data_IF_135200473563
#
_entry.id   IF_135200473563
#
_cell.length_a   1.000
_cell.length_b   1.000
_cell.length_c   1.000
_cell.angle_alpha   90.00
_cell.angle_beta   90.00
_cell.angle_gamma   90.00
#
_symmetry.space_group_name_H-M   'P 1'
#
loop_
_entity.id
_entity.type
_entity.pdbx_description
1 polymer ?
#
# COMPACT_ATOMS: atom_id res chain seq x y z
N UNK A 1 7.05 -20.84 -60.46
CA UNK A 1 7.94 -20.65 -59.47
C UNK A 1 7.06 -19.40 -58.65
N UNK A 2 7.05 -20.19 -57.45
CA UNK A 2 5.95 -20.27 -56.02
C UNK A 2 7.11 -19.04 -55.17
N UNK A 3 6.78 -18.39 -55.15
CA UNK A 3 7.70 -17.25 -53.96
C UNK A 3 7.17 -17.72 -52.73
N UNK A 4 8.15 -18.15 -51.80
CA UNK A 4 7.36 -18.73 -50.25
C UNK A 4 7.58 -17.31 -49.51
N UNK A 5 6.68 -16.55 -49.11
CA UNK A 5 6.29 -15.52 -48.40
C UNK A 5 6.79 -16.22 -46.77
N UNK A 6 7.86 -15.66 -46.11
CA UNK A 6 8.64 -15.94 -44.63
C UNK A 6 7.83 -14.93 -44.04
N UNK A 7 7.02 -15.41 -42.51
CA UNK A 7 6.55 -14.70 -41.76
C UNK A 7 7.27 -13.78 -40.91
N UNK A 8 7.33 -12.36 -40.73
CA UNK A 8 8.41 -11.83 -39.94
C UNK A 8 7.08 -12.06 -38.65
N UNK A 9 8.42 -12.25 -37.87
CA UNK A 9 7.99 -12.32 -36.17
C UNK A 9 7.78 -10.79 -35.70
N UNK A 10 6.81 -9.97 -35.60
CA UNK A 10 6.56 -8.56 -35.39
C UNK A 10 6.80 -8.25 -33.89
N UNK A 11 6.05 -9.45 -33.17
CA UNK A 11 5.82 -9.35 -31.45
C UNK A 11 6.82 -10.02 -30.77
N UNK A 12 7.99 -8.90 -29.88
CA UNK A 12 9.15 -9.27 -28.90
C UNK A 12 8.59 -9.46 -27.87
N UNK A 13 8.80 -10.53 -27.28
CA UNK A 13 8.50 -10.45 -25.78
C UNK A 13 8.58 -9.04 -25.15
N UNK A 14 7.53 -8.12 -24.58
CA UNK A 14 8.23 -6.77 -23.90
C UNK A 14 8.24 -7.98 -22.69
N UNK A 15 9.58 -6.96 -22.19
CA UNK A 15 10.61 -7.46 -20.98
C UNK A 15 9.56 -6.97 -19.61
N UNK A 16 8.83 -7.22 -19.12
CA UNK A 16 7.79 -6.22 -18.10
C UNK A 16 8.87 -5.91 -17.12
N UNK A 17 9.01 -4.81 -17.38
CA UNK A 17 9.47 -4.22 -16.49
C UNK A 17 9.19 -4.64 -15.28
N UNK A 18 10.59 -4.99 -14.14
CA UNK A 18 10.00 -5.32 -12.57
C UNK A 18 9.83 -3.88 -12.15
N UNK A 19 8.63 -4.37 -11.19
CA UNK A 19 8.17 -2.87 -10.48
C UNK A 19 9.36 -2.88 -9.17
N UNK A 20 10.12 -1.84 -9.38
CA UNK A 20 11.26 -1.29 -8.37
C UNK A 20 10.35 -1.94 -6.75
N UNK A 21 10.92 -2.56 -5.88
CA UNK A 21 10.31 -2.89 -4.98
C UNK A 21 9.81 -1.42 -4.07
N UNK A 22 8.84 -1.34 -3.63
CA UNK A 22 8.55 -0.28 -2.97
C UNK A 22 9.03 -0.11 -1.17
N UNK A 23 9.24 0.68 -0.63
CA UNK A 23 9.45 0.66 0.54
C UNK A 23 8.49 1.69 1.26
N UNK A 24 8.14 1.42 2.59
CA UNK A 24 7.30 1.97 3.66
C UNK A 24 8.39 2.93 4.15
N UNK A 25 7.71 4.26 3.68
CA UNK A 25 8.68 5.30 4.32
C UNK A 25 8.65 6.22 5.68
N UNK A 26 7.70 4.81 6.53
CA UNK A 26 7.77 4.88 7.72
C UNK A 26 8.15 3.68 8.39
N UNK A 27 8.69 4.05 9.68
CA UNK A 27 8.72 2.57 10.74
C UNK A 27 6.95 2.64 10.81
N UNK A 28 6.81 0.80 11.80
CA UNK A 28 5.27 0.77 11.82
C UNK A 28 5.28 1.75 13.84
N UNK A 29 6.38 1.79 14.24
CA UNK A 29 6.44 2.64 15.96
C UNK A 29 6.90 4.05 15.56
N UNK A 30 6.77 4.72 14.31
CA UNK A 30 7.19 5.60 14.12
C UNK A 30 6.26 7.06 14.87
N UNK A 31 5.37 6.45 15.66
CA UNK A 31 4.14 7.15 16.45
C UNK A 31 4.78 8.59 16.78
N UNK A 32 5.89 8.88 17.33
CA UNK A 32 6.25 10.28 17.43
C UNK A 32 6.44 11.06 16.13
N UNK A 33 6.75 10.78 15.20
CA UNK A 33 7.11 11.71 13.91
C UNK A 33 5.91 12.22 13.66
N UNK A 34 4.14 11.76 13.70
CA UNK A 34 3.18 12.67 13.64
C UNK A 34 2.01 12.31 14.76
N UNK A 35 2.33 13.58 15.55
CA UNK A 35 1.55 13.33 16.64
C UNK A 35 0.00 13.18 16.61
N UNK A 36 -0.50 14.03 15.63
CA UNK A 36 -1.86 14.04 15.23
C UNK A 36 -2.26 12.90 15.00
N UNK A 37 -1.59 12.10 14.17
CA UNK A 37 -1.87 10.93 13.18
C UNK A 37 -1.95 9.89 14.65
N UNK A 38 -0.83 9.52 15.49
CA UNK A 38 -1.01 9.06 16.44
C UNK A 38 -1.84 9.35 17.63
N UNK A 39 -2.48 10.71 17.96
CA UNK A 39 -3.40 11.19 18.97
C UNK A 39 -5.04 10.28 18.57
N UNK A 40 -4.86 10.72 17.36
CA UNK A 40 -6.34 10.57 16.48
C UNK A 40 -6.21 8.45 16.47
N UNK A 41 -5.33 7.85 15.99
CA UNK A 41 -4.95 6.45 16.34
C UNK A 41 -5.58 5.84 17.97
N UNK A 42 -4.64 6.73 18.89
CA UNK A 42 -4.93 6.17 20.26
C UNK A 42 -6.64 6.32 20.79
N UNK A 43 -6.98 7.60 20.32
CA UNK A 43 -8.25 8.43 20.25
C UNK A 43 -9.64 7.93 20.00
N UNK A 44 -9.20 8.29 18.43
CA UNK A 44 -10.49 8.07 17.80
C UNK A 44 -9.55 7.20 16.47
N UNK A 45 -9.74 5.28 16.70
CA UNK A 45 -9.09 4.74 15.99
C UNK A 45 -10.28 4.14 14.65
N UNK A 46 -11.94 4.25 14.70
CA UNK A 46 -12.42 4.26 13.46
C UNK A 46 -12.86 5.68 12.54
N UNK A 47 -12.19 6.86 13.18
CA UNK A 47 -12.53 7.77 12.36
C UNK A 47 -11.36 7.84 11.74
N UNK A 48 -9.62 7.35 11.81
CA UNK A 48 -8.96 7.09 11.47
C UNK A 48 -9.13 5.92 10.43
N UNK A 49 -9.88 4.98 10.66
CA UNK A 49 -9.80 3.64 9.80
C UNK A 49 -11.04 4.39 8.59
N UNK A 50 -11.74 4.92 8.93
CA UNK A 50 -12.66 6.17 7.51
C UNK A 50 -11.64 7.04 6.79
N UNK A 51 -10.96 7.83 7.48
CA UNK A 51 -9.97 8.29 6.81
C UNK A 51 -8.80 7.59 5.69
N UNK A 52 -8.51 6.71 6.37
CA UNK A 52 -8.00 5.23 5.15
C UNK A 52 -8.38 4.78 4.61
N UNK A 53 -9.79 4.63 4.71
CA UNK A 53 -11.02 3.54 3.79
C UNK A 53 -11.17 5.10 2.72
N UNK A 54 -11.33 6.31 2.94
CA UNK A 54 -11.75 7.18 2.11
C UNK A 54 -10.64 7.95 1.24
N UNK A 55 -9.54 7.66 1.89
CA UNK A 55 -8.32 8.23 0.79
C UNK A 55 -8.09 6.28 0.11
N UNK A 56 -8.63 5.46 0.03
CA UNK A 56 -8.22 4.19 -0.73
C UNK A 56 -9.48 3.91 -1.63
N UNK A 57 -11.03 4.70 -2.04
CA UNK A 57 -12.23 4.91 -2.04
C UNK A 57 -12.96 3.70 -1.74
N UNK A 58 -12.58 3.26 -0.53
CA UNK A 58 -13.11 1.85 0.08
C UNK A 58 -14.00 2.41 1.10
N UNK A 59 -14.83 1.42 2.14
CA UNK A 59 -15.78 1.76 3.03
C UNK A 59 -15.15 1.83 4.19
N UNK A 60 -15.89 2.51 4.90
CA UNK A 60 -15.30 3.47 6.22
C UNK A 60 -14.83 2.21 7.22
N UNK A 61 -15.48 1.26 7.38
CA UNK A 61 -15.24 0.10 8.14
C UNK A 61 -13.92 -0.67 7.79
N UNK A 62 -14.09 -1.41 6.37
CA UNK A 62 -12.65 -1.82 5.96
C UNK A 62 -11.43 -1.14 6.51
N UNK A 63 -11.33 0.06 6.50
CA UNK A 63 -9.94 0.89 6.53
C UNK A 63 -8.66 0.57 7.42
N UNK A 64 -9.72 -0.63 8.84
CA UNK A 64 -8.68 -1.15 10.01
C UNK A 64 -8.78 -2.53 9.49
N UNK A 65 -8.32 -3.07 8.37
CA UNK A 65 -8.67 -4.76 8.16
C UNK A 65 -7.13 -4.95 7.47
N UNK A 66 -6.58 -5.96 7.49
CA UNK A 66 -5.18 -7.11 7.17
C UNK A 66 -5.41 -6.91 5.48
N UNK A 67 -6.42 -6.62 5.13
CA UNK A 67 -6.86 -6.86 3.57
C UNK A 67 -6.25 -5.00 3.15
N UNK A 68 -6.65 -4.60 3.95
CA UNK A 68 -6.27 -3.16 3.25
C UNK A 68 -4.96 -2.68 2.97
N UNK A 69 -4.25 -3.15 4.59
CA UNK A 69 -3.00 -3.50 4.60
C UNK A 69 -2.23 -3.88 3.36
N UNK A 70 -2.45 -5.30 3.50
CA UNK A 70 -1.91 -6.12 1.99
C UNK A 70 -2.33 -5.53 0.71
N UNK A 71 -3.74 -4.50 0.32
CA UNK A 71 -3.97 -4.38 -0.80
C UNK A 71 -3.17 -3.37 -1.00
N UNK A 72 -2.69 -1.91 0.03
CA UNK A 72 -2.03 -1.52 -0.29
C UNK A 72 -0.52 -1.43 -0.86
N UNK A 73 0.24 -2.85 0.03
CA UNK A 73 1.40 -2.91 0.18
C UNK A 73 1.47 -3.76 -1.38
N UNK A 74 0.07 -4.17 -2.06
CA UNK A 74 0.06 -5.04 -3.48
C UNK A 74 0.42 -4.04 -4.22
N UNK A 75 -0.45 -2.69 -4.10
CA UNK A 75 -0.64 -1.66 -4.86
C UNK A 75 0.72 -1.11 -5.34
N UNK A 76 1.60 -0.74 -4.11
CA UNK A 76 2.79 0.10 -4.53
C UNK A 76 4.25 -1.08 -4.22
N UNK A 77 4.00 -2.33 -4.94
CA UNK A 77 5.21 -3.33 -4.41
C UNK A 77 6.02 -3.51 -3.32
N UNK A 78 5.53 -3.14 -2.46
CA UNK A 78 6.00 -3.38 -1.00
C UNK A 78 6.97 -4.78 -0.37
N UNK A 79 7.65 -5.16 -0.48
CA UNK A 79 7.78 -6.86 -0.32
C UNK A 79 7.79 -7.34 1.22
N UNK A 80 6.12 -8.21 1.33
CA UNK A 80 5.90 -8.35 2.54
C UNK A 80 4.98 -9.64 2.57
N UNK A 81 4.13 -9.84 3.60
CA UNK A 81 3.50 -11.51 3.66
C UNK A 81 2.08 -10.85 4.29
N UNK A 82 1.17 -11.55 4.01
CA UNK A 82 -0.60 -11.62 4.31
C UNK A 82 -0.18 -11.85 6.25
N UNK A 83 0.79 -12.98 6.40
CA UNK A 83 1.20 -13.09 7.81
C UNK A 83 1.58 -12.18 8.51
N UNK A 84 2.54 -11.54 7.88
CA UNK A 84 3.79 -10.10 8.65
C UNK A 84 2.21 -8.97 8.57
N UNK A 85 1.32 -8.87 7.74
CA UNK A 85 0.43 -7.60 7.64
C UNK A 85 -0.63 -8.51 9.03
N UNK A 86 -0.99 -9.39 8.94
CA UNK A 86 -2.04 -10.11 10.46
C UNK A 86 -1.37 -9.62 11.63
N UNK A 87 -0.06 -10.42 11.75
CA UNK A 87 1.41 -9.82 13.11
C UNK A 87 0.83 -8.38 13.54
N UNK A 88 1.51 -7.45 12.07
CA UNK A 88 1.73 -6.17 12.45
C UNK A 88 0.46 -5.37 13.27
N UNK A 89 -1.05 -6.12 12.11
CA UNK A 89 -2.37 -5.57 12.92
C UNK A 89 -2.39 -5.94 14.39
N UNK A 90 -1.78 -7.25 14.52
CA UNK A 90 -2.33 -8.23 15.80
C UNK A 90 -1.39 -7.77 16.89
N UNK A 91 -0.38 -7.40 16.80
CA UNK A 91 0.44 -6.25 17.99
C UNK A 91 0.04 -5.13 18.27
N UNK A 92 -0.04 -4.74 16.96
CA UNK A 92 -0.25 -2.80 17.33
C UNK A 92 -1.27 -2.79 16.01
N UNK A 93 -2.54 -2.85 16.02
CA UNK A 93 -3.46 -2.59 14.88
C UNK A 93 -3.16 -0.54 14.78
N UNK A 94 -3.49 -0.26 15.93
CA UNK A 94 -3.39 1.50 16.02
C UNK A 94 -1.72 1.80 14.97
N UNK A 95 -0.64 1.40 15.50
CA UNK A 95 0.48 1.95 14.80
C UNK A 95 0.35 1.10 13.68
N UNK A 96 -0.37 -0.18 12.71
CA UNK A 96 0.03 -0.52 11.74
C UNK A 96 -0.96 0.74 11.06
N UNK A 97 -2.15 1.01 11.67
CA UNK A 97 -2.98 2.08 11.11
C UNK A 97 -2.60 3.12 10.49
N UNK A 98 -1.94 4.33 11.43
CA UNK A 98 -1.17 5.26 11.61
C UNK A 98 0.08 5.28 10.42
N UNK A 99 0.35 3.73 10.13
CA UNK A 99 1.86 3.61 9.21
C UNK A 99 1.05 3.98 7.95
N UNK A 100 0.04 3.18 7.79
CA UNK A 100 -0.96 3.22 6.34
C UNK A 100 -0.90 4.95 6.31
N UNK A 101 -2.09 5.94 7.12
CA UNK A 101 -2.40 6.65 6.93
C UNK A 101 -0.98 7.68 6.65
N UNK A 102 -0.06 7.85 7.33
CA UNK A 102 1.40 8.86 7.01
C UNK A 102 2.24 8.37 5.57
N UNK A 103 2.08 6.72 5.13
CA UNK A 103 2.71 6.58 4.04
C UNK A 103 1.39 7.20 2.72
N UNK A 104 0.29 6.85 2.88
CA UNK A 104 -0.51 7.91 2.30
C UNK A 104 -0.37 9.11 2.15
N UNK A 105 -0.43 9.63 3.52
CA UNK A 105 0.07 11.52 3.05
C UNK A 105 1.59 11.34 2.84
N UNK A 106 2.20 11.36 2.91
CA UNK A 106 3.51 11.12 2.35
C UNK A 106 3.51 11.22 0.42
N UNK A 107 3.44 9.58 0.53
CA UNK A 107 3.00 9.67 -1.30
C UNK A 107 1.81 10.44 -1.90
N UNK A 108 1.09 11.22 -1.22
CA UNK A 108 0.16 12.28 -1.85
C UNK A 108 0.80 13.38 -2.02
N UNK A 109 1.80 13.68 -1.14
CA UNK A 109 2.80 14.70 -1.25
C UNK A 109 3.89 14.76 -2.28
N UNK A 110 4.09 13.41 -2.15
CA UNK A 110 4.91 13.32 -3.69
C UNK A 110 4.56 13.38 -5.15
N UNK A 111 2.93 13.18 -5.30
CA UNK A 111 2.11 13.26 -6.22
C UNK A 111 1.85 11.48 -7.17
N UNK A 112 2.34 10.81 -6.41
CA UNK A 112 2.18 9.19 -6.36
C UNK A 112 1.19 8.47 -5.68
N UNK A 113 0.65 9.29 -5.33
CA UNK A 113 -0.63 8.42 -4.52
C UNK A 113 -2.11 8.45 -5.59
#
# INVERSE_FOLDING_TARGET
>A
LAMASQPVITVQPQFSVVQQPGVWQTGLMDCCSSCGVCLCGTFCLPCLSCQVAGDMDECCLCGASVAMRTLYRTRYNIPGSILGDFCSMWWCGPCALCQLKRDINRRREMGIF
#
